data_IF_949648081531
#
_entry.id   IF_949648081531
#
_cell.length_a   1.000
_cell.length_b   1.000
_cell.length_c   1.000
_cell.angle_alpha   90.00
_cell.angle_beta   90.00
_cell.angle_gamma   90.00
#
_symmetry.space_group_name_H-M   'P 1'
#
loop_
_entity.id
_entity.type
_entity.pdbx_description
1 polymer ?
#
# COMPACT_ATOMS: atom_id res chain seq x y z
N UNK A 1 -3.92 22.07 -1.71
CA UNK A 1 -3.19 20.96 -0.84
C UNK A 1 -2.91 19.93 -2.15
N UNK A 2 -1.63 20.12 -2.90
CA UNK A 2 -0.96 19.25 -3.93
C UNK A 2 -0.64 17.73 -3.74
N UNK A 3 -1.63 16.73 -3.86
CA UNK A 3 -1.34 15.58 -3.13
C UNK A 3 -0.14 15.10 -3.75
N UNK A 4 1.46 14.78 -3.45
CA UNK A 4 2.16 14.14 -4.06
C UNK A 4 1.52 12.89 -4.26
N UNK A 5 1.72 12.23 -4.67
CA UNK A 5 0.75 10.91 -5.52
C UNK A 5 2.38 10.94 -5.92
N UNK A 6 2.78 9.81 -4.39
CA UNK A 6 4.19 9.02 -4.81
C UNK A 6 3.53 7.30 -5.11
N UNK A 7 3.93 7.42 -6.40
CA UNK A 7 3.57 5.80 -6.97
C UNK A 7 4.44 4.76 -5.85
N UNK A 8 3.71 3.59 -5.35
CA UNK A 8 4.24 2.56 -4.54
C UNK A 8 5.33 1.88 -6.43
N UNK A 9 6.32 1.72 -5.20
CA UNK A 9 7.73 0.98 -5.40
C UNK A 9 7.17 -0.02 -6.27
N UNK A 10 7.95 -0.92 -6.50
CA UNK A 10 7.59 -2.31 -7.38
C UNK A 10 7.53 -2.83 -6.04
N UNK A 11 8.80 -2.83 -5.12
CA UNK A 11 9.23 -3.81 -3.96
C UNK A 11 8.04 -3.42 -3.06
N UNK A 12 7.51 -2.49 -2.96
CA UNK A 12 6.01 -1.95 -2.20
C UNK A 12 4.63 -2.42 -2.64
N UNK A 13 4.84 -2.93 -3.94
CA UNK A 13 3.77 -3.39 -4.67
C UNK A 13 3.87 -5.08 -4.32
N UNK A 14 4.80 -5.27 -4.57
CA UNK A 14 5.17 -7.05 -4.30
C UNK A 14 4.84 -7.03 -2.52
N UNK A 15 5.07 -6.49 -1.70
CA UNK A 15 5.10 -6.98 -0.21
C UNK A 15 3.58 -6.68 0.05
N UNK A 16 2.94 -5.45 -0.71
CA UNK A 16 1.31 -5.22 -0.34
C UNK A 16 0.94 -6.63 -0.91
N UNK A 17 1.08 -7.24 -1.85
CA UNK A 17 0.42 -8.33 -2.83
C UNK A 17 0.99 -9.63 -1.66
N UNK A 18 1.75 -9.83 -1.22
CA UNK A 18 2.04 -10.74 -0.39
C UNK A 18 1.63 -11.02 1.12
N UNK A 19 0.94 -9.69 1.25
CA UNK A 19 0.70 -9.28 3.22
C UNK A 19 -0.35 -9.43 2.74
N UNK A 20 -1.47 -9.33 1.79
CA UNK A 20 -2.96 -9.47 1.77
C UNK A 20 -3.19 -10.98 1.32
N UNK A 21 -2.44 -10.94 0.63
CA UNK A 21 -2.45 -13.02 0.17
C UNK A 21 -2.66 -13.38 1.92
N UNK A 22 -1.50 -13.64 2.95
CA UNK A 22 -1.41 -13.46 3.63
C UNK A 22 -2.62 -13.39 4.68
N UNK A 23 -3.53 -12.56 4.52
CA UNK A 23 -4.84 -11.96 5.04
C UNK A 23 -4.29 -10.75 5.78
N UNK A 24 -3.15 -10.41 5.47
CA UNK A 24 -3.01 -8.97 6.76
C UNK A 24 -3.71 -7.96 5.83
N UNK A 25 -4.30 -7.02 7.04
CA UNK A 25 -5.41 -5.76 6.61
C UNK A 25 -3.94 -4.71 6.09
N UNK A 26 -4.97 -4.03 5.44
CA UNK A 26 -3.96 -2.55 4.87
C UNK A 26 -3.27 -2.14 5.74
N UNK A 27 -3.84 -1.44 6.61
CA UNK A 27 -3.35 -0.86 8.08
C UNK A 27 -1.65 -1.78 8.15
N UNK A 28 -2.12 -2.64 8.72
CA UNK A 28 -0.56 -3.45 9.49
C UNK A 28 0.58 -3.34 7.86
N UNK A 29 -0.16 -3.11 6.95
CA UNK A 29 0.86 -3.49 5.56
C UNK A 29 1.71 -2.45 5.63
N UNK A 30 0.23 -1.01 6.01
CA UNK A 30 0.71 0.10 5.81
C UNK A 30 1.48 0.77 7.00
N UNK A 31 1.85 0.09 8.19
CA UNK A 31 2.70 0.44 9.33
C UNK A 31 4.24 -0.50 8.49
N UNK A 32 4.23 -1.46 8.25
CA UNK A 32 5.29 -2.39 7.64
C UNK A 32 6.27 -1.37 6.58
N UNK A 33 5.21 -1.25 5.53
CA UNK A 33 5.34 -0.54 4.47
C UNK A 33 6.05 1.09 4.89
N UNK A 34 5.69 1.68 5.66
CA UNK A 34 6.00 2.80 6.80
C UNK A 34 5.19 4.48 5.71
N UNK A 35 3.97 3.95 4.76
CA UNK A 35 2.89 4.35 4.40
C UNK A 35 1.45 4.83 4.56
N UNK A 36 1.00 5.53 4.68
CA UNK A 36 -0.36 6.13 4.78
C UNK A 36 -1.31 4.67 4.16
N UNK A 37 -2.11 4.07 5.27
CA UNK A 37 -3.31 3.57 4.67
C UNK A 37 -3.96 3.74 3.75
N UNK A 38 -4.34 5.18 3.82
CA UNK A 38 -4.96 5.75 2.51
C UNK A 38 -4.38 5.93 1.37
N UNK A 39 -2.97 5.62 0.97
CA UNK A 39 -1.89 5.70 -0.20
C UNK A 39 -2.23 3.79 -0.85
N UNK A 40 -2.12 2.85 0.21
CA UNK A 40 -2.88 1.71 -0.17
C UNK A 40 -3.88 1.47 -0.41
N UNK A 41 -4.57 1.85 0.35
CA UNK A 41 -6.30 1.83 -0.03
C UNK A 41 -6.49 2.34 -1.87
N UNK A 42 -6.03 3.63 -1.99
CA UNK A 42 -6.11 4.32 -3.48
C UNK A 42 -5.24 2.99 -4.36
N UNK A 43 -4.37 2.58 -4.20
CA UNK A 43 -3.51 1.88 -4.91
C UNK A 43 -3.95 0.27 -4.92
N UNK A 44 -4.82 -0.13 -4.06
CA UNK A 44 -5.77 -1.52 -4.52
C UNK A 44 -6.83 -0.80 -5.03
N UNK A 45 -7.47 0.18 -5.38
CA UNK A 45 -8.67 0.55 -6.34
C UNK A 45 -8.05 1.08 -7.32
N UNK A 46 -6.80 1.32 -7.94
CA UNK A 46 -6.48 1.09 -9.02
C UNK A 46 -6.39 0.34 -10.11
N UNK A 47 -5.79 -0.98 -9.31
CA UNK A 47 -5.90 -2.04 -9.76
C UNK A 47 -7.39 -3.40 -9.95
#
# INVERSE_FOLDING_TARGET
MTTHYTHLTIEERVTLMIMRMQGASLRAIAQVLGRQPSTLSREVRRQ
#
